data_IF_591029074285
#
_entry.id   IF_591029074285
#
_cell.length_a   1.000
_cell.length_b   1.000
_cell.length_c   1.000
_cell.angle_alpha   90.00
_cell.angle_beta   90.00
_cell.angle_gamma   90.00
#
_symmetry.space_group_name_H-M   'P 1'
#
loop_
_entity.id
_entity.type
_entity.pdbx_description
1 polymer ?
#
# COMPACT_ATOMS: atom_id res chain seq x y z
N UNK A 1 -4.52 -0.69 -19.96
CA UNK A 1 -3.24 -1.04 -19.37
C UNK A 1 -3.29 -0.27 -18.25
N UNK A 2 -3.66 -1.16 -17.16
CA UNK A 2 -3.83 -1.06 -15.57
C UNK A 2 -2.46 -0.15 -14.88
N UNK A 3 -2.60 0.81 -14.52
CA UNK A 3 -1.43 1.67 -13.57
C UNK A 3 -1.51 0.66 -11.81
N UNK A 4 -0.40 0.57 -12.09
CA UNK A 4 -0.29 0.48 -10.22
C UNK A 4 0.18 2.05 -9.65
N UNK A 5 -0.81 1.94 -8.32
CA UNK A 5 0.17 3.21 -7.78
C UNK A 5 0.67 2.85 -6.43
N UNK A 6 1.80 3.07 -6.92
CA UNK A 6 2.89 2.88 -5.23
C UNK A 6 2.81 4.01 -4.32
N UNK A 7 3.52 3.42 -3.06
CA UNK A 7 3.75 4.32 -2.08
C UNK A 7 5.28 3.84 -1.36
N UNK A 8 5.86 4.47 -0.98
CA UNK A 8 7.43 4.78 -0.57
C UNK A 8 7.00 5.03 0.90
N UNK A 9 6.45 4.02 1.91
CA UNK A 9 6.54 4.30 2.92
C UNK A 9 4.98 3.76 3.28
N UNK A 10 4.53 3.23 4.68
CA UNK A 10 3.28 2.99 4.80
C UNK A 10 2.91 3.05 6.40
N UNK A 11 3.28 4.52 6.85
CA UNK A 11 2.97 5.31 8.22
C UNK A 11 1.69 5.89 7.57
N UNK A 12 1.26 6.98 8.63
CA UNK A 12 -0.04 7.05 9.00
C UNK A 12 -0.65 7.61 7.82
N UNK A 13 0.22 8.55 6.84
CA UNK A 13 -0.16 9.48 5.65
C UNK A 13 -0.57 8.68 4.10
N UNK A 14 0.46 7.20 4.30
CA UNK A 14 -0.19 6.08 3.33
C UNK A 14 -1.15 5.64 3.59
N UNK A 15 -1.30 5.21 4.78
CA UNK A 15 -2.59 4.12 5.50
C UNK A 15 -3.93 5.13 4.93
N UNK A 16 -3.73 6.41 5.54
CA UNK A 16 -5.21 7.46 5.26
C UNK A 16 -5.41 7.19 3.62
N UNK A 17 -4.06 7.68 3.06
CA UNK A 17 -4.76 7.90 1.44
C UNK A 17 -5.09 6.34 0.94
N UNK A 18 -4.42 5.40 1.32
CA UNK A 18 -4.77 4.06 0.65
C UNK A 18 -6.24 3.89 1.06
N UNK A 19 -6.62 4.08 2.27
CA UNK A 19 -7.94 3.52 2.66
C UNK A 19 -9.02 4.58 2.11
N UNK A 20 -8.64 5.73 1.89
CA UNK A 20 -9.61 6.78 0.88
C UNK A 20 -9.41 6.19 -0.52
N UNK A 21 -8.55 5.77 -1.19
CA UNK A 21 -8.39 5.09 -2.49
C UNK A 21 -9.50 3.92 -2.52
N UNK A 22 -8.96 3.32 -1.71
CA UNK A 22 -9.90 1.50 -1.21
C UNK A 22 -11.37 1.84 -1.15
N UNK A 23 -11.65 2.99 -0.33
CA UNK A 23 -12.92 2.96 -0.39
C UNK A 23 -13.76 3.98 -1.50
N UNK A 24 -12.98 4.31 -2.18
CA UNK A 24 -13.31 5.19 -3.53
C UNK A 24 -13.50 4.22 -4.87
N UNK A 25 -13.45 3.04 -4.33
CA UNK A 25 -12.95 1.60 -5.55
C UNK A 25 -11.98 1.53 -5.96
N UNK A 26 -10.72 1.60 -5.66
CA UNK A 26 -9.53 1.35 -6.14
C UNK A 26 -9.36 -0.16 -5.62
N UNK A 27 -9.30 -1.11 -6.41
CA UNK A 27 -8.69 -2.17 -6.37
C UNK A 27 -7.86 -2.53 -5.66
N UNK A 28 -7.75 -3.42 -4.46
CA UNK A 28 -6.22 -3.31 -3.49
C UNK A 28 -5.34 -3.87 -4.16
N UNK A 29 -5.48 -4.79 -5.14
CA UNK A 29 -4.19 -5.40 -5.86
C UNK A 29 -3.44 -4.09 -6.78
N UNK A 30 -4.43 -2.89 -7.57
CA UNK A 30 -3.54 -2.07 -7.84
C UNK A 30 -2.23 -1.36 -6.88
N UNK A 31 -2.64 -1.24 -5.61
CA UNK A 31 -1.83 -0.65 -4.73
C UNK A 31 -0.98 -1.21 -4.25
N UNK A 32 0.14 -0.92 -4.30
CA UNK A 32 1.47 -1.48 -3.90
C UNK A 32 2.41 -0.45 -2.96
N UNK A 33 2.51 -0.96 -1.41
CA UNK A 33 3.35 0.04 -0.70
C UNK A 33 4.69 -0.71 0.12
N UNK A 34 6.12 0.24 0.01
CA UNK A 34 7.15 -0.44 0.34
C UNK A 34 7.14 0.53 1.86
N UNK A 35 7.93 -0.64 2.74
CA UNK A 35 8.44 0.32 3.99
C UNK A 35 9.43 -0.74 4.53
N UNK A 36 10.39 -0.67 4.95
CA UNK A 36 11.61 -1.34 5.98
C UNK A 36 11.47 -2.10 7.18
N UNK A 37 10.07 -1.30 7.56
CA UNK A 37 9.23 -2.23 8.95
C UNK A 37 8.18 -3.15 8.61
N UNK A 38 8.30 -4.28 8.93
CA UNK A 38 7.45 -5.14 8.60
C UNK A 38 6.30 -5.16 9.65
N UNK A 39 6.05 -4.60 10.66
CA UNK A 39 4.51 -4.37 11.09
C UNK A 39 4.05 -3.40 10.72
N UNK A 40 4.30 -2.31 9.92
CA UNK A 40 3.54 -1.47 9.06
C UNK A 40 3.25 -1.99 7.70
N UNK A 41 3.93 -2.66 6.89
CA UNK A 41 3.30 -3.64 5.84
C UNK A 41 2.32 -4.70 6.39
N UNK A 42 2.90 -5.37 7.59
CA UNK A 42 1.52 -6.33 8.06
C UNK A 42 0.07 -5.71 8.03
N UNK A 43 0.44 -4.34 9.02
CA UNK A 43 -0.76 -3.61 9.28
C UNK A 43 -1.42 -3.24 7.94
N UNK A 44 -1.11 -2.78 6.91
CA UNK A 44 -1.82 -2.15 5.76
C UNK A 44 -2.04 -3.64 4.59
N UNK A 45 -1.39 -4.63 4.91
CA UNK A 45 -2.06 -5.87 4.17
C UNK A 45 -3.50 -6.42 5.10
N UNK A 46 -3.18 -6.56 6.60
CA UNK A 46 -4.61 -6.65 7.01
C UNK A 46 -5.44 -6.02 6.48
N UNK A 47 -5.39 -4.68 6.86
CA UNK A 47 -6.60 -3.74 7.02
C UNK A 47 -7.15 -3.61 5.62
N UNK A 48 -6.54 -3.52 4.45
CA UNK A 48 -6.76 -2.62 3.18
C UNK A 48 -6.86 -3.77 2.23
N UNK A 49 -5.70 -5.03 2.37
CA UNK A 49 -5.37 -6.35 1.57
C UNK A 49 -4.62 -5.65 0.27
N UNK A 50 -4.05 -4.53 0.27
CA UNK A 50 -2.95 -3.75 -0.86
C UNK A 50 -1.63 -4.88 -0.49
N UNK A 51 -1.10 -4.93 -1.83
CA UNK A 51 0.23 -5.48 -1.72
C UNK A 51 1.39 -4.44 -1.08
N UNK A 52 2.15 -5.57 -0.58
CA UNK A 52 3.62 -4.66 0.00
C UNK A 52 4.99 -5.50 -0.45
N UNK A 53 5.83 -4.49 -0.32
CA UNK A 53 7.31 -4.68 -0.44
C UNK A 53 8.50 -4.27 0.76
N UNK A 54 9.65 -4.60 1.20
CA UNK A 54 10.21 -4.12 1.92
C UNK A 54 11.63 -3.01 1.27
N UNK A 55 11.46 -3.34 -0.06
CA UNK A 55 12.94 -2.51 -1.35
C UNK A 55 11.92 -1.71 -1.94
N UNK A 56 12.31 -0.26 -1.87
CA UNK A 56 11.87 0.74 -3.09
C UNK A 56 11.76 0.28 -4.28
N UNK A 57 13.00 -0.50 -4.67
CA UNK A 57 13.87 -1.15 -5.73
C UNK A 57 12.50 -1.95 -6.31
N UNK A 58 11.44 -2.52 -5.73
CA UNK A 58 10.95 -3.65 -6.09
C UNK A 58 9.38 -3.06 -6.22
N UNK A 59 8.67 -2.13 -5.83
CA UNK A 59 7.68 -1.05 -6.15
C UNK A 59 7.29 -0.45 -7.55
#
# INVERSE_FOLDING_TARGET
MTSITAFIGSGNMARSLIGGLVDSGTAPESILASDPDAAQRQRLTEQFKVRTCDDNTTV
#
